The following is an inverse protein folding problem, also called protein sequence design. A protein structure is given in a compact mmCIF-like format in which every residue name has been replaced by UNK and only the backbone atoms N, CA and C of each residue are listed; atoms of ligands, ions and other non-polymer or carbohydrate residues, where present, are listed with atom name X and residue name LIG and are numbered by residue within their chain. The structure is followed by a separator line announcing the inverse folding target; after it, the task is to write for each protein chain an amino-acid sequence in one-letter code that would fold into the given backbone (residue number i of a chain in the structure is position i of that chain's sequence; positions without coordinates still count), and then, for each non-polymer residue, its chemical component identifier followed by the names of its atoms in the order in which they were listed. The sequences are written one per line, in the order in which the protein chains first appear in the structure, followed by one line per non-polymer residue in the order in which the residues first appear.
data_IF_401077603298
#
_entry.id   IF_401077603298
#
_cell.length_a   1.000
_cell.length_b   1.000
_cell.length_c   1.000
_cell.angle_alpha   90.00
_cell.angle_beta   90.00
_cell.angle_gamma   90.00
#
_symmetry.space_group_name_H-M   'P 1'
#
loop_
_entity.id
_entity.type
_entity.pdbx_description
1 polymer ?
#
# COMPACT_ATOMS: atom_id res chain seq x y z
N UNK A 1 -13.80 -18.94 2.88
CA UNK A 1 -12.82 -18.45 1.88
C UNK A 1 -12.28 -17.18 2.20
N UNK A 2 -11.03 -17.24 2.11
CA UNK A 2 -9.95 -16.30 2.55
C UNK A 2 -8.78 -16.38 1.42
N UNK A 3 -8.48 -14.91 0.93
CA UNK A 3 -7.30 -14.98 0.04
C UNK A 3 -6.59 -13.40 0.24
N UNK A 4 -5.25 -13.22 -0.41
CA UNK A 4 -3.98 -12.21 -0.04
C UNK A 4 -4.72 -11.60 -1.37
N UNK A 5 -4.93 -10.48 -0.87
CA UNK A 5 -4.79 -9.46 -1.80
C UNK A 5 -4.06 -8.19 -1.76
N UNK A 6 -3.55 -7.28 -2.80
CA UNK A 6 -2.82 -6.39 -2.55
C UNK A 6 -3.55 -4.85 -2.08
N UNK A 7 -5.21 -4.66 -2.53
CA UNK A 7 -5.74 -3.79 -1.79
C UNK A 7 -7.66 -4.79 -1.49
N UNK A 8 -7.64 -4.30 -0.28
CA UNK A 8 -9.18 -4.51 -0.46
C UNK A 8 -10.35 -2.76 0.10
N UNK A 9 -11.33 -2.55 -0.53
CA UNK A 9 -12.39 -1.39 -0.32
C UNK A 9 -12.60 -0.83 1.51
N UNK A 10 -12.15 -2.13 1.91
CA UNK A 10 -12.26 -1.70 3.73
C UNK A 10 -10.70 -1.55 4.66
N UNK A 11 -10.04 -1.61 4.20
CA UNK A 11 -8.78 -1.28 4.65
C UNK A 11 -8.75 0.22 4.96
N UNK A 12 -8.23 0.08 6.60
CA UNK A 12 -8.82 1.11 7.61
C UNK A 12 -8.55 2.64 7.31
N UNK A 13 -6.68 2.43 6.70
CA UNK A 13 -6.14 3.35 6.02
C UNK A 13 -6.62 4.00 4.66
N UNK A 14 -7.25 3.32 3.72
CA UNK A 14 -7.62 3.30 2.41
C UNK A 14 -9.42 3.43 2.29
N UNK A 15 -10.28 3.26 3.21
CA UNK A 15 -11.59 3.97 3.17
C UNK A 15 -11.76 5.17 2.21
N UNK A 16 -11.05 6.12 2.87
CA UNK A 16 -11.67 7.58 2.97
C UNK A 16 -11.24 7.87 1.24
N UNK A 17 -9.81 7.28 0.68
CA UNK A 17 -9.72 7.50 -0.54
C UNK A 17 -10.55 6.50 -1.80
N UNK A 18 -10.68 5.60 -1.13
CA UNK A 18 -11.45 4.26 -1.82
C UNK A 18 -13.32 5.06 -2.04
N UNK A 19 -13.71 5.99 -1.11
CA UNK A 19 -15.00 6.51 -1.19
C UNK A 19 -14.47 7.66 -2.51
N UNK A 20 -13.37 8.38 -2.24
CA UNK A 20 -13.58 9.50 -3.02
C UNK A 20 -13.23 9.01 -4.63
N UNK A 21 -12.86 7.95 -4.92
CA UNK A 21 -12.77 7.40 -6.58
C UNK A 21 -13.72 6.93 -6.60
N UNK A 22 -14.39 6.27 -5.82
CA UNK A 22 -15.65 6.03 -6.24
C UNK A 22 -17.02 6.67 -6.31
N UNK A 23 -16.63 8.23 -6.27
CA UNK A 23 -17.55 8.58 -6.31
C UNK A 23 -17.35 9.45 -7.79
N UNK A 24 -15.95 9.37 -8.40
CA UNK A 24 -15.47 9.85 -9.55
C UNK A 24 -15.48 9.10 -10.32
N UNK A 25 -15.69 7.58 -10.43
CA UNK A 25 -15.62 6.59 -11.09
C UNK A 25 -16.65 5.26 -11.16
N UNK A 26 -17.29 5.24 -10.51
CA UNK A 26 -18.94 4.71 -9.90
C UNK A 26 -17.89 3.21 -9.33
N UNK A 27 -16.79 3.02 -9.09
CA UNK A 27 -16.28 1.69 -8.94
C UNK A 27 -15.14 1.82 -7.68
N UNK A 28 -15.24 0.77 -6.94
CA UNK A 28 -14.16 0.67 -6.05
C UNK A 28 -12.72 0.60 -6.39
N UNK A 29 -11.74 0.96 -6.01
CA UNK A 29 -10.42 0.89 -6.27
C UNK A 29 -10.22 -0.91 -6.06
N UNK A 30 -9.08 -1.24 -6.65
CA UNK A 30 -8.27 -2.38 -6.63
C UNK A 30 -6.79 -2.52 -6.36
N UNK A 31 -6.39 -3.47 -6.27
CA UNK A 31 -4.69 -3.27 -6.37
C UNK A 31 -4.29 -2.34 -6.86
N UNK A 32 -4.38 -2.60 -8.20
CA UNK A 32 -3.45 -1.61 -9.02
C UNK A 32 -3.84 -0.20 -8.75
N UNK A 33 -5.16 -0.07 -8.88
CA UNK A 33 -5.63 1.34 -8.85
C UNK A 33 -4.96 1.99 -6.98
N UNK A 34 -4.49 1.52 -6.31
CA UNK A 34 -4.19 1.69 -5.01
C UNK A 34 -2.42 1.90 -5.24
N UNK A 35 -2.38 1.60 -5.58
CA UNK A 35 -0.42 1.01 -6.01
C UNK A 35 -0.30 2.27 -6.98
N UNK A 36 -0.83 2.12 -7.89
CA UNK A 36 -0.81 3.52 -8.96
C UNK A 36 -1.18 4.52 -7.82
N UNK A 37 -2.03 4.81 -7.43
CA UNK A 37 -2.44 6.50 -6.40
C UNK A 37 -1.25 6.85 -5.83
N UNK A 38 -0.48 5.40 -4.72
CA UNK A 38 0.83 5.63 -4.21
C UNK A 38 1.95 5.65 -4.87
N UNK A 39 2.14 5.07 -5.96
CA UNK A 39 3.30 5.50 -6.53
C UNK A 39 3.50 6.95 -7.41
N UNK A 40 1.78 7.11 -8.04
CA UNK A 40 1.60 9.16 -8.35
C UNK A 40 2.67 9.88 -7.29
N UNK A 41 1.66 9.77 -5.99
CA UNK A 41 2.30 10.50 -4.81
C UNK A 41 3.67 10.27 -4.13
N UNK A 42 4.36 9.41 -4.30
CA UNK A 42 5.64 9.03 -3.93
C UNK A 42 6.59 9.42 -5.57
N UNK A 43 6.34 9.41 -6.81
CA UNK A 43 6.90 9.93 -7.72
C UNK A 43 7.08 11.88 -7.15
N UNK A 44 5.74 12.46 -6.88
CA UNK A 44 5.64 13.81 -6.61
C UNK A 44 6.61 14.10 -5.48
N UNK A 45 6.26 13.38 -4.49
CA UNK A 45 7.47 13.66 -3.10
C UNK A 45 8.87 13.91 -3.30
N UNK A 46 9.48 12.82 -4.86
CA UNK A 46 10.90 12.69 -5.19
C UNK A 46 11.21 13.63 -6.01
N UNK A 47 10.66 13.94 -6.85
CA UNK A 47 10.69 15.01 -7.74
C UNK A 47 10.73 16.31 -6.63
N UNK A 48 9.84 16.90 -5.92
CA UNK A 48 9.94 17.95 -5.01
C UNK A 48 11.18 18.01 -4.24
N UNK A 49 11.47 16.66 -3.82
CA UNK A 49 12.86 16.63 -3.12
C UNK A 49 13.98 16.95 -3.79
N UNK A 50 13.89 16.58 -5.09
CA UNK A 50 14.74 16.23 -6.28
C UNK A 50 15.24 17.90 -6.78
N UNK A 51 14.32 18.49 -6.70
CA UNK A 51 14.21 19.86 -7.45
C UNK A 51 14.50 19.67 -8.71
N UNK A 52 14.49 18.77 -9.20
CA UNK A 52 14.56 18.76 -10.52
C UNK A 52 13.77 17.54 -11.23
N UNK A 53 13.57 17.33 -12.53
CA UNK A 53 12.90 16.29 -13.18
C UNK A 53 14.36 15.22 -14.11
N UNK A 54 15.40 15.80 -13.88
CA UNK A 54 16.44 14.54 -13.98
C UNK A 54 16.03 13.07 -13.30
N UNK A 55 16.12 11.96 -14.62
CA UNK A 55 15.71 10.68 -13.87
C UNK A 55 16.85 10.27 -12.86
N UNK A 56 18.18 10.96 -13.20
CA UNK A 56 19.20 10.53 -11.98
C UNK A 56 19.28 11.03 -10.59
N UNK A 57 18.13 12.21 -10.33
CA UNK A 57 18.23 12.97 -9.17
C UNK A 57 17.05 12.50 -8.74
N UNK A 58 15.72 12.21 -9.37
CA UNK A 58 14.39 11.65 -8.93
C UNK A 58 14.65 10.05 -8.14
N UNK A 59 15.79 8.92 -9.24
CA UNK A 59 15.94 8.08 -8.60
C UNK A 59 16.80 8.61 -6.94
N UNK A 60 18.04 8.94 -7.14
CA UNK A 60 18.49 9.10 -6.14
C UNK A 60 17.35 9.92 -4.61
N UNK A 61 17.38 11.10 -4.96
CA UNK A 61 15.77 11.35 -4.10
C UNK A 61 14.75 10.14 -3.34
N UNK A 62 14.17 9.20 -4.44
CA UNK A 62 13.59 8.09 -4.39
C UNK A 62 14.11 7.43 -3.25
N UNK A 63 15.28 6.94 -3.39
CA UNK A 63 16.31 6.14 -2.91
C UNK A 63 16.77 6.67 -1.03
N UNK A 64 16.49 7.56 -0.88
CA UNK A 64 16.57 8.66 0.52
C UNK A 64 14.99 8.97 1.01
N UNK A 65 14.25 8.35 0.47
CA UNK A 65 12.43 8.53 0.85
C UNK A 65 12.67 7.63 2.19
N UNK A 66 11.85 8.27 3.26
CA UNK A 66 11.57 7.66 4.20
C UNK A 66 10.25 8.29 4.47
N UNK A 67 9.01 7.43 4.17
CA UNK A 67 7.73 8.28 4.65
C UNK A 67 6.64 7.12 5.30
N UNK A 68 6.15 7.96 6.27
CA UNK A 68 5.32 7.08 7.36
C UNK A 68 4.23 7.62 7.89
N UNK A 69 3.33 6.69 7.19
CA UNK A 69 1.51 7.19 7.17
C UNK A 69 0.86 7.75 6.28
N UNK A 70 1.51 8.72 6.17
CA UNK A 70 1.12 9.69 4.90
C UNK A 70 2.13 10.42 4.27
N UNK A 71 2.27 10.94 2.92
CA UNK A 71 2.70 12.01 2.20
C UNK A 71 2.09 12.99 2.38
N UNK A 72 3.10 14.41 2.27
CA UNK A 72 3.08 15.46 2.19
C UNK A 72 1.49 15.92 1.57
N UNK A 73 0.67 17.21 2.71
CA UNK A 73 -0.86 17.47 2.41
C UNK A 73 -1.76 16.25 2.81
N UNK A 74 -1.14 15.43 3.73
CA UNK A 74 -1.79 14.26 4.63
C UNK A 74 -2.67 12.95 3.47
N UNK A 75 -2.18 13.13 2.51
CA UNK A 75 -2.24 11.94 1.87
C UNK A 75 -1.93 10.67 2.17
N UNK A 76 -2.88 9.68 2.61
CA UNK A 76 -2.61 8.05 3.47
C UNK A 76 -1.51 7.56 2.19
N UNK A 77 -0.93 6.58 2.66
CA UNK A 77 -0.85 5.59 2.19
C UNK A 77 -1.98 4.06 2.02
N UNK A 78 -2.23 3.64 1.07
CA UNK A 78 -3.63 3.36 0.88
C UNK A 78 -3.62 1.87 0.89
N UNK A 79 -2.35 1.35 0.96
CA UNK A 79 -1.65 -0.32 0.76
C UNK A 79 -1.75 -0.68 1.99
N UNK A 80 -1.63 -2.04 2.26
CA UNK A 80 -1.33 -2.49 3.87
C UNK A 80 -0.16 -2.69 4.25
N UNK A 81 0.38 -1.53 4.54
CA UNK A 81 1.26 -1.06 5.14
C UNK A 81 1.35 0.30 5.17
N UNK A 82 1.92 0.96 6.38
CA UNK A 82 1.97 2.24 7.05
C UNK A 82 3.32 3.06 6.51
N UNK A 83 4.21 2.19 6.02
CA UNK A 83 5.56 2.87 5.64
C UNK A 83 6.60 2.66 4.18
N UNK A 84 6.97 3.26 3.54
CA UNK A 84 7.60 3.02 2.76
C UNK A 84 9.03 4.00 2.71
N UNK A 85 10.09 2.65 2.75
CA UNK A 85 11.21 3.28 2.98
C UNK A 85 12.17 2.08 1.91
N UNK A 86 13.32 2.44 1.26
CA UNK A 86 14.03 1.60 0.20
C UNK A 86 15.19 1.39 0.98
N UNK A 87 15.48 0.32 0.91
CA UNK A 87 16.52 -0.26 1.90
C UNK A 87 17.60 -0.30 0.61
N UNK A 88 19.15 -0.08 1.93
CA UNK A 88 20.02 -0.03 0.99
C UNK A 88 20.60 -1.45 0.39
N UNK A 89 21.47 -1.86 -0.48
CA UNK A 89 21.39 -3.32 -0.95
C UNK A 89 21.77 -4.64 0.38
N UNK A 90 21.24 -5.56 0.41
CA UNK A 90 21.20 -5.91 1.25
C UNK A 90 21.59 -8.16 0.44
N UNK A 91 21.27 -9.04 1.08
CA UNK A 91 21.55 -10.42 0.88
C UNK A 91 21.07 -10.99 1.70
N UNK A 92 19.79 -12.07 0.95
CA UNK A 92 19.36 -13.69 1.84
C UNK A 92 19.08 -13.84 1.19
N UNK A 93 19.75 -15.38 1.72
CA UNK A 93 20.08 -16.81 1.09
C UNK A 93 20.93 -16.51 0.00
N UNK A 94 21.81 -15.82 -0.33
CA UNK A 94 22.23 -16.08 -1.49
C UNK A 94 22.29 -14.93 -2.85
N UNK A 95 20.75 -14.35 -1.69
CA UNK A 95 20.46 -13.31 -3.20
C UNK A 95 20.38 -11.55 -2.74
N UNK A 96 21.04 -11.04 -4.06
CA UNK A 96 21.42 -9.67 -3.81
C UNK A 96 20.00 -8.69 -3.63
N UNK A 97 19.39 -7.86 -2.71
CA UNK A 97 18.14 -7.40 -3.01
C UNK A 97 18.53 -6.01 -3.15
N UNK A 98 18.23 -5.13 -3.97
CA UNK A 98 18.78 -3.65 -4.08
C UNK A 98 17.54 -2.46 -4.28
N UNK A 99 17.24 -2.05 -2.91
CA UNK A 99 16.36 -0.87 -2.64
C UNK A 99 14.83 -1.27 -3.07
N UNK A 100 14.41 -2.44 -2.15
CA UNK A 100 13.09 -2.79 -1.74
C UNK A 100 12.58 -1.67 -0.90
N UNK A 101 11.40 -1.91 -0.96
CA UNK A 101 10.57 -1.67 0.21
C UNK A 101 10.29 -2.77 1.31
N UNK A 102 11.14 -2.67 2.36
CA UNK A 102 10.79 -3.52 3.33
C UNK A 102 10.10 -3.54 4.04
N UNK A 103 9.03 -2.39 3.88
CA UNK A 103 7.62 -2.39 4.92
C UNK A 103 6.20 -3.19 3.87
N UNK A 104 6.94 -3.39 2.79
CA UNK A 104 5.71 -3.80 1.76
C UNK A 104 5.44 -4.74 2.53
N UNK A 105 3.78 -5.05 2.23
CA UNK A 105 2.73 -6.48 2.71
C UNK A 105 1.62 -6.42 1.95
N UNK A 106 0.95 -7.66 2.28
CA UNK A 106 0.14 -7.52 1.71
C UNK A 106 -1.25 -7.93 2.38
N UNK A 107 -1.99 -7.62 2.09
CA UNK A 107 -3.49 -7.93 2.94
C UNK A 107 -4.12 -9.61 3.15
N UNK A 108 -4.94 -9.87 3.78
CA UNK A 108 -5.55 -11.31 4.02
C UNK A 108 -7.05 -10.70 4.02
N UNK A 109 -8.11 -11.12 2.64
CA UNK A 109 -9.18 -10.66 2.96
C UNK A 109 -10.56 -12.46 3.24
N UNK A 110 -11.01 -12.07 4.18
CA UNK A 110 -11.85 -13.37 4.76
C UNK A 110 -13.46 -12.92 3.59
N UNK A 111 -14.00 -14.00 2.88
CA UNK A 111 -15.03 -14.10 2.95
C UNK A 111 -16.42 -13.75 4.04
N UNK A 112 -17.01 -12.72 4.82
CA UNK A 112 -18.07 -12.85 6.08
C UNK A 112 -19.10 -12.21 5.69
N UNK A 113 -20.10 -12.91 5.45
CA UNK A 113 -21.47 -12.62 5.33
C UNK A 113 -21.72 -12.06 4.13
N UNK A 114 -20.96 -12.75 3.20
CA UNK A 114 -21.05 -12.27 1.96
C UNK A 114 -20.42 -11.38 0.96
N UNK A 115 -19.45 -10.81 2.19
CA UNK A 115 -18.23 -9.78 1.82
C UNK A 115 -17.34 -10.04 1.87
N UNK A 116 -16.10 -9.07 1.25
CA UNK A 116 -14.74 -9.73 1.27
C UNK A 116 -14.33 -8.34 2.57
N UNK A 117 -14.06 -9.00 3.79
CA UNK A 117 -13.37 -8.34 5.03
C UNK A 117 -12.28 -8.40 5.26
N UNK A 118 -11.16 -7.60 5.56
CA UNK A 118 -9.57 -7.71 6.00
C UNK A 118 -9.38 -7.87 7.18
N UNK A 119 -8.93 -9.10 7.76
CA UNK A 119 -8.56 -9.94 8.60
C UNK A 119 -7.32 -9.34 9.07
N UNK A 120 -6.23 -9.32 8.08
CA UNK A 120 -4.68 -8.98 8.33
C UNK A 120 -4.28 -7.94 7.12
N UNK A 121 -3.21 -7.17 7.36
CA UNK A 121 -2.51 -6.96 8.47
C UNK A 121 -3.86 -6.42 9.82
N UNK A 122 -3.38 -7.02 11.05
CA UNK A 122 -4.65 -5.99 12.52
C UNK A 122 -4.61 -4.89 12.62
N UNK A 123 -3.09 -4.31 12.24
CA UNK A 123 -3.29 -2.54 12.31
C UNK A 123 -4.56 -1.72 10.63
N UNK A 124 -4.44 -2.92 9.70
CA UNK A 124 -5.69 -2.41 9.19
C UNK A 124 -6.61 -2.83 9.24
N UNK A 125 -7.05 -4.18 9.68
CA UNK A 125 -8.44 -4.75 9.64
C UNK A 125 -9.55 -3.90 9.55
N UNK A 126 -10.51 -4.71 8.88
CA UNK A 126 -11.89 -4.07 9.34
C UNK A 126 -12.87 -5.33 10.14
N UNK A 127 -12.47 -6.21 10.27
CA UNK A 127 -12.67 -7.64 10.76
C UNK A 127 -11.83 -8.45 11.52
N UNK A 128 -12.08 -9.38 12.32
CA UNK A 128 -11.43 -10.70 12.69
C UNK A 128 -11.96 -11.78 11.97
N UNK A 129 -10.53 -12.57 12.41
CA UNK A 129 -11.19 -14.16 11.70
C UNK A 129 -12.06 -14.67 12.01
N UNK A 130 -12.59 -15.19 11.24
CA UNK A 130 -14.18 -15.92 11.88
C UNK A 130 -13.50 -17.37 11.65
N UNK A 131 -13.76 -18.27 12.76
CA UNK A 131 -13.71 -20.04 11.95
C UNK A 131 -14.36 -20.55 11.79
N UNK A 132 -14.42 -21.20 10.30
CA UNK A 132 -14.87 -21.75 9.35
C UNK A 132 -15.43 -23.29 10.12
N UNK A 133 -16.53 -23.61 10.45
CA UNK A 133 -16.88 -24.98 11.06
C UNK A 133 -17.19 -25.72 9.72
N UNK A 134 -16.52 -26.43 9.11
CA UNK A 134 -16.60 -27.59 8.02
C UNK A 134 -17.78 -27.87 8.46
N UNK A 135 -19.37 -28.02 8.52
CA UNK A 135 -20.04 -28.81 8.95
C UNK A 135 -20.28 -30.29 7.96
#
# INVERSE_FOLDING_TARGET
MASVVEFNPDLTNGVETNEDFKKVYNVNMNGHSAESYTVVWLFKTAIEKAGSTDGAAIRDALAGLSIDGAFEGGRKIVLPYSKIEFAPEYEIGGVKHYRDNTYASVAIAQVQDQEWKTVWPFEFASSKIQEVTLG
#
